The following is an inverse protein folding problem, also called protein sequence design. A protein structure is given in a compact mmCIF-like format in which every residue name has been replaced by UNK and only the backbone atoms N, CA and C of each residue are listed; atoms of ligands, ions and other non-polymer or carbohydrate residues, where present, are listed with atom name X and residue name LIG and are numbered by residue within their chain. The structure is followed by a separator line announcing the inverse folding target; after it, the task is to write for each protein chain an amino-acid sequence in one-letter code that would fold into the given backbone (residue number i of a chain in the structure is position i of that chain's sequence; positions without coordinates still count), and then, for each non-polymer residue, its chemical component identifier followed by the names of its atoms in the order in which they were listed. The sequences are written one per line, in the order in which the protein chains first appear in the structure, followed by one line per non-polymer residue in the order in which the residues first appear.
data_IF_707670870389
#
_entry.id   IF_707670870389
#
_cell.length_a   1.000
_cell.length_b   1.000
_cell.length_c   1.000
_cell.angle_alpha   90.00
_cell.angle_beta   90.00
_cell.angle_gamma   90.00
#
_symmetry.space_group_name_H-M   'P 1'
#
loop_
_entity.id
_entity.type
_entity.pdbx_description
1 polymer ?
#
# COMPACT_ATOMS: atom_id res chain seq x y z
N UNK A 1 -47.67 -27.54 -9.08
CA UNK A 1 -46.83 -26.89 -7.99
C UNK A 1 -45.77 -26.65 -7.54
N UNK A 2 -45.56 -25.37 -8.15
CA UNK A 2 -43.89 -24.31 -8.35
C UNK A 2 -43.75 -24.27 -6.76
N UNK A 3 -42.79 -24.81 -5.76
CA UNK A 3 -42.71 -23.74 -4.86
C UNK A 3 -40.74 -23.67 -5.00
N UNK A 4 -39.97 -22.78 -5.16
CA UNK A 4 -38.79 -22.49 -5.62
C UNK A 4 -37.88 -23.16 -3.98
N UNK A 5 -37.02 -23.74 -4.29
CA UNK A 5 -35.65 -24.23 -3.12
C UNK A 5 -35.16 -22.44 -3.14
N UNK A 6 -35.40 -21.64 -2.60
CA UNK A 6 -34.24 -20.64 -1.80
C UNK A 6 -33.16 -20.90 -1.42
N UNK A 7 -32.01 -21.12 -2.76
CA UNK A 7 -30.70 -20.73 -2.37
C UNK A 7 -30.09 -19.52 -2.27
N UNK A 8 -30.04 -19.18 -0.65
CA UNK A 8 -29.37 -18.18 -0.69
C UNK A 8 -28.32 -18.49 -0.22
N UNK A 9 -27.11 -17.91 -1.40
CA UNK A 9 -26.13 -18.06 -2.14
C UNK A 9 -25.53 -17.32 -0.68
N UNK A 10 -24.79 -17.65 0.34
CA UNK A 10 -23.94 -17.18 1.08
C UNK A 10 -22.51 -16.59 0.33
N UNK A 11 -22.83 -15.28 -0.14
CA UNK A 11 -21.68 -14.14 -0.77
C UNK A 11 -21.31 -14.44 0.27
N UNK A 12 -20.23 -15.21 0.36
CA UNK A 12 -18.89 -14.67 1.11
C UNK A 12 -18.21 -13.71 0.65
N UNK A 13 -18.80 -12.35 1.19
CA UNK A 13 -17.93 -11.21 0.85
C UNK A 13 -16.36 -11.63 0.86
N UNK A 14 -16.01 -12.04 -0.35
CA UNK A 14 -14.65 -12.03 -1.17
C UNK A 14 -13.84 -11.00 -0.54
N UNK A 15 -12.74 -10.67 0.64
CA UNK A 15 -12.24 -9.57 0.44
C UNK A 15 -11.45 -9.22 -0.94
N UNK A 16 -11.30 -8.28 -0.89
CA UNK A 16 -10.70 -7.42 -1.99
C UNK A 16 -9.13 -7.89 -2.32
N UNK A 17 -9.03 -8.73 -3.93
CA UNK A 17 -7.71 -9.05 -3.93
C UNK A 17 -6.55 -7.85 -3.33
N UNK A 18 -5.98 -8.58 -2.43
CA UNK A 18 -4.84 -7.79 -1.98
C UNK A 18 -3.48 -7.77 -3.15
N UNK A 19 -2.50 -6.72 -3.81
CA UNK A 19 -1.47 -6.92 -4.48
C UNK A 19 -0.07 -7.03 -3.38
N UNK A 20 0.59 -7.91 -3.09
CA UNK A 20 1.46 -8.04 -2.33
C UNK A 20 3.00 -8.49 -2.96
N UNK A 21 3.94 -8.20 -2.25
CA UNK A 21 5.00 -8.85 -2.99
C UNK A 21 4.93 -10.28 -2.55
N UNK A 22 5.66 -11.21 -3.25
CA UNK A 22 5.56 -12.46 -2.54
C UNK A 22 6.63 -13.12 -1.51
N UNK A 23 6.22 -13.28 -0.63
CA UNK A 23 7.35 -13.45 0.36
C UNK A 23 8.20 -14.67 0.28
N UNK A 24 9.24 -13.92 0.73
CA UNK A 24 10.14 -15.45 1.37
C UNK A 24 10.72 -15.76 2.82
N UNK A 25 11.19 -16.62 3.22
CA UNK A 25 11.13 -17.33 4.11
C UNK A 25 12.41 -16.24 4.96
N UNK A 26 12.20 -15.88 6.14
CA UNK A 26 12.46 -14.87 7.04
C UNK A 26 12.95 -13.15 6.61
N UNK A 27 12.08 -13.35 5.24
CA UNK A 27 11.90 -11.37 5.21
C UNK A 27 11.43 -10.11 6.21
N UNK A 28 12.21 -9.37 6.53
CA UNK A 28 11.93 -8.48 7.35
C UNK A 28 10.78 -7.71 6.66
N UNK A 29 10.45 -7.40 5.28
CA UNK A 29 9.76 -6.40 4.86
C UNK A 29 8.55 -7.34 4.27
N UNK A 30 7.24 -6.35 3.88
CA UNK A 30 6.10 -7.06 3.04
C UNK A 30 6.05 -5.98 2.78
N UNK A 31 5.40 -5.90 1.11
CA UNK A 31 4.71 -4.94 0.69
C UNK A 31 3.39 -4.94 -0.30
N UNK A 32 3.04 -3.98 -0.48
CA UNK A 32 1.23 -4.00 -0.66
C UNK A 32 1.21 -2.70 -1.63
N UNK A 33 0.42 -2.75 -2.54
CA UNK A 33 0.31 -1.83 -3.82
C UNK A 33 -1.38 -1.72 -3.42
N UNK A 34 -1.64 -0.33 -3.80
CA UNK A 34 -2.57 0.33 -3.49
C UNK A 34 -2.98 1.16 -4.33
N UNK A 35 -4.13 1.37 -5.29
CA UNK A 35 -4.78 2.56 -5.82
C UNK A 35 -4.62 4.04 -5.42
N UNK A 36 -3.98 5.03 -5.71
CA UNK A 36 -3.53 6.19 -5.66
C UNK A 36 -4.87 6.87 -6.04
N UNK A 37 -5.94 7.57 -5.67
CA UNK A 37 -6.84 8.73 -5.78
C UNK A 37 -6.23 9.97 -5.91
N UNK A 38 -5.66 10.63 -6.62
CA UNK A 38 -5.48 12.25 -7.03
C UNK A 38 -5.73 13.14 -5.76
N UNK A 39 -7.07 13.19 -5.68
CA UNK A 39 -7.97 14.11 -4.80
C UNK A 39 -7.99 13.60 -3.62
N UNK A 40 -7.12 12.63 -3.26
CA UNK A 40 -7.40 11.93 -1.78
C UNK A 40 -5.58 11.83 -1.21
N UNK A 41 -4.85 12.03 -1.87
CA UNK A 41 -3.70 11.09 -1.47
C UNK A 41 -3.26 11.81 -0.28
N UNK A 42 -3.25 12.86 0.52
CA UNK A 42 -2.58 12.77 1.64
C UNK A 42 -3.28 12.03 2.95
N UNK A 43 -4.81 12.41 2.97
CA UNK A 43 -5.71 11.19 3.95
C UNK A 43 -5.48 9.49 3.05
N UNK A 44 -4.61 9.23 1.97
CA UNK A 44 -4.84 7.92 2.15
C UNK A 44 -3.61 7.59 2.31
N UNK A 45 -2.46 8.47 2.42
CA UNK A 45 -1.08 8.03 2.47
C UNK A 45 -1.07 8.30 4.24
N UNK A 46 -1.91 8.43 5.13
CA UNK A 46 -1.90 9.03 6.54
C UNK A 46 -2.58 7.46 6.89
N UNK A 47 -3.42 7.50 6.09
CA UNK A 47 -4.55 5.94 6.44
C UNK A 47 -2.83 4.61 6.15
N UNK A 48 -2.72 4.55 4.86
CA UNK A 48 -1.79 3.45 5.13
C UNK A 48 -0.68 3.42 5.98
N UNK A 49 -0.21 4.63 6.78
CA UNK A 49 0.81 4.91 7.42
C UNK A 49 0.24 4.57 9.46
N UNK A 50 -1.00 4.69 9.08
CA UNK A 50 -1.58 4.03 11.02
C UNK A 50 -2.05 2.61 10.79
N UNK A 51 -1.72 1.71 9.22
CA UNK A 51 -2.21 0.74 8.92
C UNK A 51 -3.43 -0.36 9.59
N UNK A 52 -4.36 0.90 9.71
CA UNK A 52 -5.96 0.48 9.97
C UNK A 52 -5.71 0.27 11.38
N UNK A 53 -5.15 1.00 12.41
CA UNK A 53 -5.33 1.18 13.55
C UNK A 53 -5.74 2.59 13.96
N UNK A 54 -6.43 2.72 15.37
CA UNK A 54 -6.39 3.96 15.62
C UNK A 54 -5.26 5.01 16.01
N UNK A 55 -5.28 6.29 15.39
CA UNK A 55 -3.60 6.48 15.53
C UNK A 55 -2.85 6.20 15.95
N UNK A 56 -1.64 5.69 15.13
CA UNK A 56 -0.19 6.27 15.59
C UNK A 56 0.25 7.59 15.90
N UNK A 57 0.58 8.25 17.22
CA UNK A 57 1.28 9.16 17.38
C UNK A 57 2.63 9.39 16.60
N UNK A 58 1.99 10.39 15.69
CA UNK A 58 3.63 10.86 14.87
C UNK A 58 3.31 11.81 13.85
N UNK A 59 4.23 13.06 13.59
CA UNK A 59 3.93 13.79 12.38
C UNK A 59 3.49 12.90 11.14
N UNK A 60 3.72 13.05 10.27
CA UNK A 60 3.88 12.80 8.82
C UNK A 60 4.86 13.28 8.22
N UNK A 61 5.70 12.43 7.92
CA UNK A 61 7.23 13.03 7.26
C UNK A 61 7.13 12.43 6.12
N UNK A 62 7.00 13.81 5.15
CA UNK A 62 7.03 12.90 3.49
C UNK A 62 8.60 13.69 3.20
N UNK A 63 9.30 12.67 2.51
CA UNK A 63 10.58 13.22 1.61
C UNK A 63 10.71 13.40 -0.05
N UNK A 64 10.93 14.26 -0.55
CA UNK A 64 10.46 13.80 -2.09
C UNK A 64 11.42 14.36 -2.85
N UNK A 65 11.32 13.10 -3.52
CA UNK A 65 12.68 13.33 -4.85
C UNK A 65 12.53 14.23 -5.93
N UNK A 66 13.22 14.58 -6.39
CA UNK A 66 13.57 15.74 -7.41
C UNK A 66 12.80 14.81 -8.78
N UNK A 67 13.31 13.25 -8.74
CA UNK A 67 12.59 12.55 -9.97
C UNK A 67 10.87 12.65 -9.94
N UNK A 68 10.39 12.94 -8.60
CA UNK A 68 8.98 12.84 -8.41
C UNK A 68 8.34 11.50 -7.64
N UNK A 69 9.39 10.68 -7.22
CA UNK A 69 9.31 9.91 -6.03
C UNK A 69 8.75 10.66 -4.43
N UNK A 70 8.14 10.21 -3.79
CA UNK A 70 7.74 10.42 -2.74
C UNK A 70 7.89 9.31 -2.17
N UNK A 71 8.44 9.93 -0.73
CA UNK A 71 8.21 8.51 0.47
C UNK A 71 7.50 9.38 1.50
N UNK A 72 7.00 8.47 2.62
CA UNK A 72 6.66 9.14 3.70
C UNK A 72 6.50 7.95 4.84
N UNK A 73 6.61 8.63 5.91
CA UNK A 73 6.44 7.52 7.26
C UNK A 73 6.33 8.68 8.17
N UNK A 74 5.80 7.88 9.51
CA UNK A 74 5.16 8.60 10.91
C UNK A 74 6.80 8.96 11.61
N UNK A 75 7.28 10.04 11.86
CA UNK A 75 8.27 10.40 12.78
C UNK A 75 8.00 9.78 14.35
N UNK A 76 8.96 9.10 14.57
CA UNK A 76 9.34 8.10 15.93
C UNK A 76 9.15 6.79 15.54
N UNK A 77 8.29 6.51 14.32
CA UNK A 77 7.48 5.05 14.18
C UNK A 77 9.01 4.50 13.59
N UNK A 78 10.32 4.98 13.13
CA UNK A 78 10.94 3.53 12.44
C UNK A 78 12.02 3.30 13.68
N UNK A 79 12.59 2.04 13.19
CA UNK A 79 12.34 1.54 12.04
C UNK A 79 11.17 0.40 11.98
N UNK A 80 10.52 0.80 12.99
CA UNK A 80 8.95 -0.77 12.66
C UNK A 80 7.87 0.17 12.41
N UNK A 81 7.81 0.82 12.02
CA UNK A 81 6.64 1.43 11.60
C UNK A 81 6.35 1.62 9.62
N UNK A 82 5.61 1.47 8.92
CA UNK A 82 5.34 1.31 7.85
C UNK A 82 5.92 2.51 6.94
N UNK A 83 6.38 2.12 5.77
CA UNK A 83 7.12 3.23 4.85
C UNK A 83 5.83 3.04 3.92
N UNK A 84 5.62 4.65 3.22
CA UNK A 84 4.96 4.64 2.12
C UNK A 84 5.32 5.28 0.62
N UNK A 85 5.73 4.54 0.06
CA UNK A 85 6.16 4.96 -1.71
C UNK A 85 4.87 5.12 -2.65
N UNK A 86 5.27 6.73 -3.39
CA UNK A 86 3.59 6.95 -4.26
C UNK A 86 4.61 7.96 -5.17
N UNK A 87 4.15 8.24 -6.15
CA UNK A 87 4.54 9.29 -7.19
C UNK A 87 3.60 10.55 -6.75
N UNK A 88 4.31 11.66 -7.07
CA UNK A 88 4.26 12.82 -7.30
C UNK A 88 3.19 13.64 -7.98
N UNK A 89 2.76 14.64 -7.96
CA UNK A 89 1.65 15.48 -9.44
C UNK A 89 2.60 15.66 -10.42
N UNK A 90 4.27 15.82 -9.98
CA UNK A 90 5.48 16.26 -11.16
C UNK A 90 5.35 15.31 -12.70
N UNK A 91 4.84 14.17 -11.99
CA UNK A 91 5.10 13.04 -12.49
C UNK A 91 4.65 13.12 -13.87
N UNK A 92 5.01 13.02 -15.53
CA UNK A 92 3.94 13.15 -16.52
C UNK A 92 2.65 12.30 -16.54
N UNK A 93 2.62 11.42 -16.31
CA UNK A 93 1.54 10.25 -16.20
C UNK A 93 1.02 10.18 -15.11
N UNK A 94 1.54 10.40 -13.52
CA UNK A 94 0.80 10.38 -12.52
C UNK A 94 -0.09 8.98 -12.19
N UNK A 95 1.20 8.12 -11.81
CA UNK A 95 0.52 6.77 -11.67
C UNK A 95 -0.06 6.82 -10.54
N UNK A 96 -1.45 6.45 -10.71
CA UNK A 96 -2.63 6.23 -9.81
C UNK A 96 -1.76 5.19 -8.73
N UNK A 97 -0.72 4.44 -8.13
CA UNK A 97 -0.22 3.59 -7.58
C UNK A 97 0.53 3.91 -6.35
N UNK A 98 0.06 3.61 -4.66
CA UNK A 98 0.87 3.90 -3.63
C UNK A 98 1.31 2.13 -3.10
N UNK A 99 2.48 2.38 -2.66
CA UNK A 99 3.00 0.99 -2.22
C UNK A 99 3.30 1.20 -0.45
N UNK A 100 2.93 0.30 0.01
CA UNK A 100 3.20 0.19 1.51
C UNK A 100 4.52 -0.80 2.16
N UNK A 101 5.34 -0.57 2.58
CA UNK A 101 6.01 -1.03 2.93
C UNK A 101 5.94 -1.51 4.70
N UNK A 102 5.67 -2.66 5.11
CA UNK A 102 5.70 -2.94 6.56
C UNK A 102 6.76 -4.04 7.17
N UNK A 103 7.28 -3.45 8.25
CA UNK A 103 7.92 -4.44 9.02
C UNK A 103 7.46 -5.35 9.35
N UNK A 104 8.10 -6.75 8.91
CA UNK A 104 7.87 -7.70 10.03
C UNK A 104 9.10 -7.74 11.30
N UNK A 105 8.73 -7.32 13.08
CA UNK A 105 9.53 -7.45 13.67
C UNK A 105 10.27 -8.93 13.67
N UNK A 106 9.40 -10.57 13.48
CA UNK A 106 10.17 -11.34 13.68
C UNK A 106 11.09 -11.52 12.26
N UNK A 107 11.41 -11.37 11.12
CA UNK A 107 12.14 -10.86 9.72
C UNK A 107 13.23 -10.59 10.45
N UNK A 108 14.24 -12.31 9.73
CA UNK A 108 15.64 -12.12 10.15
C UNK A 108 16.64 -11.57 8.62
N UNK A 109 15.95 -11.59 7.32
CA UNK A 109 16.15 -11.05 6.39
C UNK A 109 16.41 -9.50 6.02
N UNK A 110 17.12 -9.05 6.07
CA UNK A 110 16.68 -7.78 5.33
C UNK A 110 16.76 -7.78 3.68
N UNK A 111 15.44 -7.53 3.18
CA UNK A 111 15.04 -7.44 1.78
C UNK A 111 14.75 -6.22 1.76
N UNK A 112 15.14 -4.85 1.98
CA UNK A 112 14.87 -3.55 2.03
C UNK A 112 15.00 -3.06 0.38
N UNK A 113 16.05 -3.46 -0.50
CA UNK A 113 16.76 -3.88 -1.66
C UNK A 113 15.25 -4.19 -2.60
N UNK A 114 15.13 -5.48 -2.04
CA UNK A 114 13.74 -6.07 -3.16
C UNK A 114 12.42 -5.20 -2.30
N UNK A 115 12.30 -5.14 -1.84
CA UNK A 115 10.66 -4.67 -1.16
C UNK A 115 10.84 -2.55 -2.00
N UNK A 116 11.98 -2.42 -1.76
CA UNK A 116 11.47 -0.86 -2.67
C UNK A 116 11.94 -1.11 -4.49
N UNK A 117 12.29 -1.97 -4.95
CA UNK A 117 12.44 -2.66 -6.16
C UNK A 117 11.05 -2.87 -6.60
N UNK A 118 10.78 -3.67 -5.71
CA UNK A 118 9.05 -4.51 -6.27
C UNK A 118 7.99 -2.78 -5.72
N UNK A 119 7.99 -2.05 -5.04
CA UNK A 119 7.27 -0.99 -5.00
C UNK A 119 7.27 -0.16 -6.26
N UNK A 120 8.64 0.20 -6.11
CA UNK A 120 9.16 1.35 -7.71
C UNK A 120 8.82 0.64 -9.18
N UNK A 121 8.60 -0.92 -9.38
CA UNK A 121 8.20 -1.23 -10.68
C UNK A 121 6.70 -0.60 -10.78
N UNK A 122 5.75 -0.64 -9.99
CA UNK A 122 4.66 -0.25 -9.90
C UNK A 122 4.71 1.78 -9.52
N UNK A 123 5.08 2.23 -9.07
CA UNK A 123 4.71 3.12 -8.58
C UNK A 123 5.18 4.17 -9.68
N UNK A 124 6.55 3.83 -10.20
CA UNK A 124 6.91 4.65 -10.99
C UNK A 124 6.52 4.51 -13.06
N UNK A 125 5.68 3.31 -12.83
CA UNK A 125 5.07 2.64 -14.02
C UNK A 125 3.77 2.76 -14.37
N UNK A 126 2.87 3.19 -15.21
CA UNK A 126 1.76 3.18 -15.56
C UNK A 126 1.46 1.59 -15.50
N UNK A 127 0.59 1.10 -14.72
CA UNK A 127 0.36 -0.49 -14.90
C UNK A 127 -1.68 -0.91 -14.86
N UNK A 128 -1.94 -0.20 -16.51
CA UNK A 128 -3.29 -0.41 -16.65
C UNK A 128 -3.54 -1.68 -16.46
N UNK A 129 -3.03 -2.86 -16.40
CA UNK A 129 -3.58 -3.72 -16.62
C UNK A 129 -3.77 -4.57 -15.63
N UNK A 130 -3.36 -3.96 -13.86
CA UNK A 130 -3.64 -4.73 -12.72
C UNK A 130 -4.26 -3.91 -12.14
N UNK A 131 -5.69 -4.67 -11.55
CA UNK A 131 -6.70 -4.41 -10.59
C UNK A 131 -6.64 -4.16 -9.77
N UNK A 132 -6.20 -3.08 -9.47
CA UNK A 132 -5.01 -2.82 -7.60
C UNK A 132 -6.64 -2.05 -6.74
N UNK A 133 -6.82 -2.63 -6.05
CA UNK A 133 -7.77 -2.62 -4.41
C UNK A 133 -7.48 -0.74 -4.05
N UNK A 134 -8.46 -0.17 -3.82
CA UNK A 134 -8.39 1.54 -3.13
C UNK A 134 -7.35 1.69 -2.23
N UNK A 135 -6.27 2.29 -2.04
CA UNK A 135 -5.99 3.07 -0.67
C UNK A 135 -7.08 3.30 -0.18
N UNK A 136 -6.88 2.90 1.43
CA UNK A 136 -8.22 3.26 2.47
C UNK A 136 -8.35 4.83 2.67
N UNK A 137 -9.10 5.79 3.02
CA UNK A 137 -9.25 6.76 3.81
C UNK A 137 -10.18 6.75 4.85
N UNK A 138 -10.05 6.80 6.16
CA UNK A 138 -10.27 6.84 7.36
C UNK A 138 -10.14 7.92 8.54
#
# INVERSE_FOLDING_TARGET
MLAALLVAGQVAAQEPPRFTMTPEAGDALTAELFRLEPSNVDAQVASLLDGGRDQQSGEVVAVRSPDGLNMAYREGTLPYGPIVLYAGSEVEWQPDSICRMTRDPEGVVDNSERAARWCLSFVMRWAPTVVIPPAPVH
#
